data_IF_324452884854
#
_entry.id   IF_324452884854
#
_cell.length_a   1.000
_cell.length_b   1.000
_cell.length_c   1.000
_cell.angle_alpha   90.00
_cell.angle_beta   90.00
_cell.angle_gamma   90.00
#
_symmetry.space_group_name_H-M   'P 1'
#
loop_
_entity.id
_entity.type
_entity.pdbx_description
1 polymer ?
#
# COMPACT_ATOMS: atom_id res chain seq x y z
N UNK A 1 -22.03 -21.19 -13.85
CA UNK A 1 -21.06 -21.72 -12.63
C UNK A 1 -19.47 -21.43 -12.76
N UNK A 2 -19.23 -20.88 -11.73
CA UNK A 2 -17.98 -20.18 -11.69
C UNK A 2 -16.88 -21.62 -11.97
N UNK A 3 -16.11 -21.25 -13.25
CA UNK A 3 -15.02 -22.52 -13.08
C UNK A 3 -14.07 -21.83 -11.59
N UNK A 4 -13.90 -22.78 -10.91
CA UNK A 4 -12.68 -23.12 -10.34
C UNK A 4 -11.48 -23.53 -10.05
N UNK A 5 -10.26 -22.27 -10.17
CA UNK A 5 -8.74 -22.68 -10.69
C UNK A 5 -8.27 -23.57 -9.57
N UNK A 6 -8.80 -23.33 -8.04
CA UNK A 6 -7.92 -24.38 -7.40
C UNK A 6 -8.01 -25.85 -7.31
N UNK A 7 -9.05 -26.86 -8.43
CA UNK A 7 -9.04 -27.82 -8.98
C UNK A 7 -8.02 -27.97 -9.67
N UNK A 8 -7.06 -27.19 -10.98
CA UNK A 8 -6.48 -27.22 -11.53
C UNK A 8 -5.08 -27.32 -11.42
N UNK A 9 -4.73 -26.98 -9.96
CA UNK A 9 -3.28 -26.83 -9.23
C UNK A 9 -3.53 -26.98 -7.77
N UNK A 10 -4.02 -28.34 -7.31
CA UNK A 10 -4.88 -28.43 -6.06
C UNK A 10 -3.46 -28.54 -4.86
N UNK A 11 -2.21 -28.51 -5.28
CA UNK A 11 -1.06 -29.01 -4.17
C UNK A 11 0.00 -28.06 -4.39
N UNK A 12 -0.01 -27.10 -5.66
CA UNK A 12 0.82 -25.86 -5.85
C UNK A 12 0.98 -25.23 -5.15
N UNK A 13 1.89 -24.95 -4.31
CA UNK A 13 2.53 -23.28 -3.51
C UNK A 13 3.65 -22.50 -4.38
N UNK A 14 3.07 -21.78 -4.28
CA UNK A 14 4.99 -20.69 -4.62
C UNK A 14 4.66 -19.65 -3.20
N UNK A 15 5.98 -19.89 -2.98
CA UNK A 15 6.68 -18.66 -1.92
C UNK A 15 6.77 -17.56 -2.53
N UNK A 16 6.22 -16.30 -2.76
CA UNK A 16 7.13 -15.21 -3.01
C UNK A 16 7.76 -14.01 -2.12
N UNK A 17 9.05 -14.40 -2.23
CA UNK A 17 9.99 -13.78 -0.99
C UNK A 17 10.33 -12.71 -0.86
N UNK A 18 10.46 -11.15 -0.65
CA UNK A 18 11.54 -10.50 -0.14
C UNK A 18 12.36 -10.50 1.22
N UNK A 19 13.38 -9.92 1.47
CA UNK A 19 14.24 -9.99 2.49
C UNK A 19 13.91 -10.12 3.93
N UNK A 20 12.64 -10.17 4.07
CA UNK A 20 11.66 -9.44 5.44
C UNK A 20 10.37 -10.07 5.69
N UNK A 21 9.50 -10.21 4.53
CA UNK A 21 8.05 -10.61 4.01
C UNK A 21 8.23 -11.90 3.18
N UNK A 22 7.20 -12.15 3.23
CA UNK A 22 6.86 -13.50 2.45
C UNK A 22 5.10 -13.66 1.70
N UNK A 23 4.99 -13.90 0.50
CA UNK A 23 3.62 -14.18 0.30
C UNK A 23 3.27 -15.66 0.16
N UNK A 24 2.35 -16.45 0.26
CA UNK A 24 2.04 -17.91 -0.46
C UNK A 24 1.05 -17.35 -1.32
N UNK A 25 1.52 -18.03 -2.79
CA UNK A 25 0.18 -18.12 -3.56
C UNK A 25 0.07 -19.12 -3.67
N UNK A 26 -1.18 -19.95 -4.37
CA UNK A 26 -2.13 -21.03 -4.85
C UNK A 26 -3.03 -20.75 -5.78
N UNK A 27 -3.61 -22.01 -5.75
CA UNK A 27 -4.64 -21.70 -6.72
C UNK A 27 -6.21 -21.21 -6.39
N UNK A 28 -6.46 -20.87 -4.94
CA UNK A 28 -6.69 -20.05 -4.41
C UNK A 28 -7.41 -18.11 -4.67
N UNK A 29 -5.45 -17.92 -4.72
CA UNK A 29 -5.41 -16.71 -5.41
C UNK A 29 -5.79 -16.52 -7.18
N UNK A 30 -5.60 -17.56 -7.81
CA UNK A 30 -6.39 -17.31 -9.22
C UNK A 30 -7.65 -17.50 -9.03
N UNK A 31 -8.44 -17.84 -8.20
CA UNK A 31 -9.98 -17.89 -7.77
C UNK A 31 -10.28 -16.88 -7.53
N UNK A 32 -9.41 -16.03 -7.15
CA UNK A 32 -9.70 -14.50 -6.39
C UNK A 32 -9.72 -13.54 -7.27
N UNK A 33 -8.51 -13.85 -8.38
CA UNK A 33 -8.46 -12.87 -9.66
C UNK A 33 -9.80 -13.69 -10.94
N UNK A 34 -10.17 -14.34 -10.15
CA UNK A 34 -11.93 -15.18 -11.50
C UNK A 34 -12.69 -13.88 -11.64
N UNK A 35 -13.16 -13.69 -12.53
CA UNK A 35 -14.25 -12.83 -13.29
C UNK A 35 -15.03 -13.05 -12.09
N UNK A 36 -15.64 -11.49 -11.52
CA UNK A 36 -16.72 -11.01 -10.56
C UNK A 36 -16.42 -11.37 -9.42
N UNK A 37 -15.12 -12.11 -9.05
CA UNK A 37 -14.24 -12.75 -7.88
C UNK A 37 -13.97 -11.24 -6.93
N UNK A 38 -14.23 -11.20 -5.56
CA UNK A 38 -13.37 -10.29 -4.63
C UNK A 38 -11.82 -10.48 -4.48
N UNK A 39 -10.96 -9.59 -4.60
CA UNK A 39 -9.93 -9.56 -4.37
C UNK A 39 -9.56 -9.97 -2.93
N UNK A 40 -8.91 -11.27 -2.39
CA UNK A 40 -8.52 -11.22 -1.24
C UNK A 40 -6.82 -10.68 -0.63
N UNK A 41 -7.05 -10.90 0.44
CA UNK A 41 -5.47 -10.43 1.33
C UNK A 41 -3.57 -10.67 0.45
N UNK A 42 -4.30 -12.39 0.20
CA UNK A 42 -3.30 -13.06 -0.48
C UNK A 42 -2.86 -12.17 -1.43
N UNK A 43 -3.78 -12.18 -2.32
CA UNK A 43 -3.79 -11.46 -4.23
C UNK A 43 -3.31 -10.08 -3.71
N UNK A 44 -3.29 -9.23 -2.82
CA UNK A 44 -3.34 -7.34 -2.13
C UNK A 44 -1.68 -7.70 -1.63
N UNK A 45 -1.22 -8.27 -0.69
CA UNK A 45 0.01 -8.49 -0.29
C UNK A 45 0.69 -8.97 -1.34
N UNK A 46 0.82 -10.18 -2.26
CA UNK A 46 1.57 -10.19 -3.43
C UNK A 46 1.77 -9.01 -4.36
N UNK A 47 0.79 -8.30 -4.98
CA UNK A 47 0.94 -7.45 -5.41
C UNK A 47 1.43 -6.08 -4.70
N UNK A 48 1.24 -5.83 -3.42
CA UNK A 48 2.20 -5.38 -2.87
C UNK A 48 3.79 -5.58 -3.40
N UNK A 49 4.11 -6.41 -3.05
CA UNK A 49 5.43 -7.04 -2.99
C UNK A 49 6.23 -6.89 -4.37
N UNK A 50 4.66 -7.57 -5.36
CA UNK A 50 5.49 -7.32 -6.61
C UNK A 50 6.10 -5.52 -7.06
N UNK A 51 5.19 -4.83 -6.96
CA UNK A 51 5.03 -3.45 -6.87
C UNK A 51 6.33 -3.25 -6.08
N UNK A 52 6.81 -3.33 -4.95
CA UNK A 52 7.63 -2.70 -4.10
C UNK A 52 9.04 -3.37 -4.94
N UNK A 53 9.11 -4.47 -5.76
CA UNK A 53 10.35 -5.41 -5.82
C UNK A 53 10.57 -5.27 -6.95
N UNK A 54 9.58 -5.56 -7.90
CA UNK A 54 9.69 -5.60 -9.62
C UNK A 54 9.42 -4.74 -9.96
N UNK A 55 8.42 -3.42 -9.67
CA UNK A 55 7.72 -2.69 -10.86
C UNK A 55 8.16 -0.80 -10.24
N UNK A 56 8.47 -1.12 -9.01
CA UNK A 56 9.42 0.17 -8.53
C UNK A 56 10.77 0.96 -9.18
N UNK A 57 10.81 1.38 -9.68
CA UNK A 57 12.20 1.55 -10.09
C UNK A 57 13.21 2.12 -8.65
N UNK A 58 14.44 1.45 -8.73
CA UNK A 58 15.89 1.92 -7.26
C UNK A 58 15.33 3.20 -6.57
N UNK A 59 14.93 4.62 -7.57
CA UNK A 59 14.35 5.21 -6.70
C UNK A 59 13.31 5.42 -6.05
N UNK A 60 12.03 5.07 -6.50
CA UNK A 60 11.10 5.22 -6.48
C UNK A 60 10.42 3.93 -5.34
N UNK A 61 11.06 2.84 -4.79
CA UNK A 61 11.72 1.95 -3.83
C UNK A 61 12.72 2.52 -2.90
N UNK A 62 13.45 3.50 -2.95
CA UNK A 62 13.72 4.58 -2.36
C UNK A 62 12.41 5.49 -1.46
N UNK A 63 12.01 6.04 -2.03
CA UNK A 63 10.92 6.63 -1.91
C UNK A 63 9.94 6.11 -1.25
N UNK A 64 9.64 5.21 -1.61
CA UNK A 64 7.87 4.35 -1.12
C UNK A 64 7.99 3.05 -0.21
N UNK A 65 7.29 2.92 0.46
CA UNK A 65 7.27 2.01 1.37
C UNK A 65 6.01 1.09 1.26
N UNK A 66 5.41 -0.05 0.78
CA UNK A 66 4.14 -0.55 1.00
C UNK A 66 3.89 -1.34 2.07
N UNK A 67 2.84 -1.29 2.63
CA UNK A 67 2.66 -2.45 4.11
C UNK A 67 1.91 -3.30 3.52
N UNK A 68 1.90 -4.62 3.82
CA UNK A 68 0.80 -5.39 3.96
C UNK A 68 -0.65 -4.68 4.50
N UNK A 69 -1.57 -5.70 3.89
CA UNK A 69 -3.62 -5.39 4.24
C UNK A 69 -3.64 -5.87 6.10
N UNK A 70 -2.98 -6.47 6.40
CA UNK A 70 -3.06 -7.06 7.67
C UNK A 70 -2.53 -6.02 8.55
N UNK A 71 -1.53 -4.73 8.28
CA UNK A 71 -0.70 -4.01 9.19
C UNK A 71 -2.41 -3.21 9.68
N UNK A 72 -2.91 -2.49 9.29
CA UNK A 72 -3.95 -1.45 9.61
C UNK A 72 -4.62 -2.30 10.68
N UNK A 73 -5.11 -3.49 10.27
CA UNK A 73 -6.28 -4.28 11.25
C UNK A 73 -5.35 -4.77 12.37
N UNK A 74 -4.17 -4.96 12.42
CA UNK A 74 -3.19 -4.87 13.71
C UNK A 74 -3.09 -3.96 14.65
N UNK A 75 -2.65 -3.06 13.75
CA UNK A 75 -2.41 -1.87 14.41
C UNK A 75 -3.90 -1.00 15.16
N UNK A 76 -4.66 -1.38 14.87
CA UNK A 76 -5.82 -0.81 14.89
C UNK A 76 -6.76 -1.95 15.44
N UNK A 77 -6.17 -3.00 16.31
CA UNK A 77 -6.83 -4.22 17.05
C UNK A 77 -8.13 -3.45 18.14
N UNK A 78 -9.36 -4.51 17.46
CA UNK A 78 -10.56 -4.35 18.12
C UNK A 78 -10.42 -4.27 19.37
N UNK A 79 -9.68 -5.49 19.95
CA UNK A 79 -9.67 -5.40 21.43
C UNK A 79 -9.19 -3.89 22.10
N UNK A 80 -8.28 -3.49 21.72
CA UNK A 80 -7.31 -2.67 22.19
C UNK A 80 -8.28 -0.71 21.95
N UNK A 81 -8.70 -0.95 20.52
CA UNK A 81 -9.81 0.32 20.42
C UNK A 81 -11.21 0.56 20.87
N UNK A 82 -12.01 -0.85 21.44
CA UNK A 82 -12.62 -0.53 21.93
C UNK A 82 -12.47 -0.15 23.67
N UNK A 83 -11.51 -0.46 24.06
CA UNK A 83 -10.95 0.12 25.66
C UNK A 83 -9.92 1.22 25.48
N UNK A 84 -10.09 1.83 24.36
CA UNK A 84 -9.96 3.19 24.39
C UNK A 84 -11.02 4.36 24.39
N UNK A 85 -10.27 5.64 25.00
CA UNK A 85 -11.96 6.31 25.36
C UNK A 85 -12.74 6.47 24.64
N UNK A 86 -13.73 7.02 24.57
CA UNK A 86 -14.36 7.53 23.58
C UNK A 86 -14.59 9.38 23.38
N UNK A 87 -14.32 9.65 23.91
CA UNK A 87 -14.25 11.09 24.16
C UNK A 87 -13.29 11.48 23.15
N UNK A 88 -13.06 12.69 22.22
CA UNK A 88 -12.40 12.44 21.24
C UNK A 88 -11.25 12.87 21.66
N UNK A 89 -9.88 12.87 21.17
CA UNK A 89 -8.80 13.49 21.23
C UNK A 89 -8.79 14.93 20.94
N UNK A 90 -9.45 15.37 19.82
CA UNK A 90 -9.97 16.43 19.59
C UNK A 90 -10.80 17.52 20.79
N UNK A 91 -11.55 16.77 21.21
CA UNK A 91 -12.34 17.64 22.44
C UNK A 91 -11.12 17.40 23.73
N UNK A 92 -10.14 16.99 23.90
CA UNK A 92 -9.65 16.90 24.99
C UNK A 92 -8.20 18.51 24.33
N UNK A 93 -8.05 18.43 22.96
CA UNK A 93 -7.25 19.66 22.67
C UNK A 93 -8.18 20.72 22.27
N UNK A 94 -9.68 20.92 22.35
CA UNK A 94 -10.80 21.58 22.55
C UNK A 94 -10.94 21.98 23.86
N UNK A 95 -10.57 21.78 25.01
CA UNK A 95 -11.23 21.77 26.75
C UNK A 95 -10.11 22.45 27.05
N UNK A 96 -9.31 23.71 27.01
CA UNK A 96 -8.68 24.20 27.71
C UNK A 96 -9.37 25.67 28.10
N UNK A 97 -10.09 25.41 28.75
CA UNK A 97 -11.20 26.23 29.84
C UNK A 97 -11.09 26.70 30.94
N UNK A 98 -9.69 25.84 31.26
CA UNK A 98 -8.74 26.37 32.67
C UNK A 98 -7.20 26.84 31.95
N UNK A 99 -6.54 27.84 32.83
CA UNK A 99 -5.90 28.78 32.31
C UNK A 99 -4.36 27.81 32.26
N UNK A 100 -4.25 26.87 32.33
CA UNK A 100 -3.25 25.75 32.17
C UNK A 100 -2.77 25.29 31.18
N UNK A 101 -1.91 26.58 30.46
CA UNK A 101 -0.94 26.34 28.80
C UNK A 101 0.08 25.29 28.91
N UNK A 102 -0.44 24.47 28.61
CA UNK A 102 0.41 22.67 28.55
C UNK A 102 -0.19 22.29 27.88
N UNK A 103 0.57 22.54 26.28
CA UNK A 103 -0.47 21.52 25.25
C UNK A 103 0.00 20.19 25.58
N UNK A 104 -0.97 19.36 26.02
CA UNK A 104 -0.62 17.76 25.91
C UNK A 104 -0.45 17.20 24.67
N UNK A 105 0.98 16.81 23.99
CA UNK A 105 1.05 16.21 22.69
C UNK A 105 0.52 15.23 22.25
N UNK A 106 -0.40 14.78 21.43
CA UNK A 106 -1.00 13.77 20.70
C UNK A 106 -0.85 12.62 20.97
N UNK A 107 -1.39 11.55 21.27
CA UNK A 107 -0.96 10.38 22.15
C UNK A 107 -0.41 10.34 22.96
N UNK A 108 -0.65 11.98 23.74
CA UNK A 108 0.07 11.79 25.53
C UNK A 108 -1.56 11.30 26.29
N UNK A 109 -0.97 11.68 27.58
CA UNK A 109 -1.87 10.86 28.77
C UNK A 109 -2.59 9.93 28.58
N UNK A 110 -3.99 9.93 28.67
CA UNK A 110 -4.35 8.13 28.74
C UNK A 110 -4.36 7.25 27.29
N UNK A 111 -4.61 8.40 26.02
CA UNK A 111 -3.80 7.62 24.42
C UNK A 111 -2.92 6.94 24.47
N UNK A 112 -1.77 7.53 25.27
CA UNK A 112 -0.25 7.12 25.05
C UNK A 112 -0.31 5.51 25.47
N UNK A 113 -0.42 4.66 26.07
CA UNK A 113 -0.61 3.33 26.74
C UNK A 113 -1.33 2.23 25.27
N UNK A 114 -2.80 3.52 24.15
CA UNK A 114 -3.12 2.19 23.80
C UNK A 114 -2.53 2.44 22.46
N UNK A 115 -1.84 3.66 22.44
CA UNK A 115 -0.93 3.61 21.11
C UNK A 115 0.70 2.99 21.01
N UNK A 116 1.21 2.70 22.21
CA UNK A 116 2.29 2.08 22.55
C UNK A 116 2.00 0.47 22.84
N UNK A 117 0.82 0.22 23.10
CA UNK A 117 0.25 -1.30 22.85
C UNK A 117 0.00 -1.88 21.65
N UNK A 118 -0.22 -0.92 20.88
CA UNK A 118 -0.72 -1.24 19.51
C UNK A 118 0.56 -0.91 18.38
N UNK A 119 1.50 -0.14 18.67
CA UNK A 119 2.61 -0.46 18.32
C UNK A 119 3.59 -1.66 18.12
N UNK A 120 3.58 -1.88 19.45
CA UNK A 120 4.31 -3.17 19.80
C UNK A 120 3.68 -4.30 19.44
N UNK A 121 2.47 -4.43 19.02
CA UNK A 121 2.00 -5.26 18.20
C UNK A 121 2.33 -5.13 16.73
N UNK A 122 2.33 -3.99 16.50
CA UNK A 122 3.48 -3.97 14.59
C UNK A 122 4.51 -3.63 14.42
N UNK A 123 5.63 -3.27 15.58
CA UNK A 123 6.96 -2.44 15.49
C UNK A 123 7.98 -3.94 14.25
N UNK A 124 7.63 -4.48 14.62
CA UNK A 124 8.42 -5.55 13.79
C UNK A 124 8.20 -5.57 12.54
N UNK A 125 7.07 -4.91 11.67
CA UNK A 125 6.65 -4.85 10.63
C UNK A 125 7.55 -4.00 9.44
N UNK A 126 8.40 -3.42 10.28
CA UNK A 126 9.41 -2.23 9.60
C UNK A 126 10.81 -2.29 10.71
N UNK A 127 10.98 -3.50 10.82
CA UNK A 127 12.17 -4.07 11.35
C UNK A 127 13.59 -3.78 10.27
N UNK A 128 14.19 -2.90 10.68
CA UNK A 128 15.57 -2.42 9.56
C UNK A 128 14.95 -1.45 8.58
N UNK A 129 13.96 -0.82 8.71
CA UNK A 129 14.08 -0.15 7.28
C UNK A 129 13.24 1.51 8.20
N UNK A 130 13.95 2.51 7.65
CA UNK A 130 13.76 3.92 8.60
C UNK A 130 12.67 4.27 7.45
N UNK A 131 11.69 4.55 7.89
CA UNK A 131 9.82 4.75 7.10
C UNK A 131 10.56 6.29 7.19
N UNK A 132 11.11 6.80 7.53
CA UNK A 132 10.96 8.53 7.81
C UNK A 132 11.85 9.11 7.02
N UNK A 133 12.81 7.80 5.93
CA UNK A 133 13.31 8.40 4.74
C UNK A 133 12.94 8.20 3.57
N UNK A 134 11.21 7.65 3.66
CA UNK A 134 10.45 7.76 2.69
C UNK A 134 9.77 8.64 2.83
N UNK A 135 9.05 8.89 1.25
CA UNK A 135 8.11 9.85 0.94
C UNK A 135 6.78 9.89 1.14
N UNK A 136 6.47 8.53 1.20
CA UNK A 136 5.21 7.89 1.06
C UNK A 136 5.71 6.23 1.41
N UNK A 137 3.98 6.27 2.44
CA UNK A 137 3.72 5.12 2.83
C UNK A 137 2.29 4.68 2.11
N UNK A 138 2.38 3.47 1.43
CA UNK A 138 1.13 3.15 1.21
C UNK A 138 0.48 1.93 2.15
N UNK A 139 -0.20 1.73 2.57
CA UNK A 139 -1.04 1.02 3.27
C UNK A 139 -2.49 0.62 2.76
N UNK A 140 -2.68 -0.52 2.43
CA UNK A 140 -4.07 -1.16 2.21
C UNK A 140 -4.71 -1.28 3.47
N UNK A 141 -6.29 -0.96 3.14
CA UNK A 141 -7.35 -1.05 4.47
C UNK A 141 -7.92 -1.73 4.04
N UNK A 142 -8.19 -2.82 5.08
CA UNK A 142 -9.25 -3.98 4.40
C UNK A 142 -10.36 -3.87 5.86
N UNK A 143 -12.02 -2.99 5.62
CA UNK A 143 -12.91 -2.70 6.45
C UNK A 143 -13.50 -3.11 6.14
N UNK A 144 -14.72 -4.16 6.60
CA UNK A 144 -16.31 -4.17 6.49
C UNK A 144 -16.49 -4.46 4.75
N UNK A 145 -15.68 -5.82 5.01
CA UNK A 145 -15.72 -6.20 3.01
C UNK A 145 -15.78 -5.29 2.03
N UNK A 146 -14.50 -4.16 2.55
CA UNK A 146 -14.14 -3.01 1.08
C UNK A 146 -13.00 -2.98 1.44
N UNK A 147 -11.82 -2.33 0.43
CA UNK A 147 -10.51 -2.05 0.59
C UNK A 147 -10.57 -0.70 -0.43
N UNK A 148 -9.96 0.37 0.58
CA UNK A 148 -9.41 1.49 0.37
C UNK A 148 -7.31 1.78 0.43
N UNK A 149 -7.26 2.72 -0.02
CA UNK A 149 -6.10 2.85 0.49
C UNK A 149 -5.49 4.26 1.37
N UNK A 150 -4.97 3.97 2.32
CA UNK A 150 -4.40 4.96 3.26
C UNK A 150 -2.81 5.14 2.26
N UNK A 151 -2.81 6.59 2.28
CA UNK A 151 -1.28 6.90 2.28
C UNK A 151 -0.56 7.75 3.07
N UNK A 152 0.53 7.74 3.79
CA UNK A 152 0.91 9.08 4.27
C UNK A 152 2.21 9.52 3.24
N UNK A 153 2.10 10.36 3.10
CA UNK A 153 2.66 11.23 2.40
C UNK A 153 3.52 12.14 3.78
N UNK A 154 5.37 12.23 3.44
CA UNK A 154 6.02 13.08 4.17
C UNK A 154 6.10 12.36 5.46
N UNK A 155 5.95 11.07 5.90
CA UNK A 155 6.11 10.97 7.69
C UNK A 155 6.81 11.46 7.94
N UNK A 156 8.39 12.30 7.90
CA UNK A 156 9.22 13.03 8.91
C UNK A 156 8.94 14.65 8.86
N UNK A 157 7.96 14.75 7.80
CA UNK A 157 7.82 16.32 7.70
C UNK A 157 6.78 17.16 8.69
N UNK A 158 6.88 16.61 9.98
CA UNK A 158 5.72 17.16 10.85
C UNK A 158 6.36 18.51 10.94
N UNK A 159 5.41 19.59 11.89
CA UNK A 159 5.25 20.80 12.33
C UNK A 159 5.90 20.59 13.59
N UNK A 160 7.35 21.22 14.01
CA UNK A 160 7.41 21.55 15.54
C UNK A 160 6.98 22.71 15.96
N UNK A 161 6.31 23.47 16.48
CA UNK A 161 6.73 24.59 17.25
C UNK A 161 6.75 24.20 19.00
N UNK A 162 7.53 25.42 19.66
CA UNK A 162 8.47 25.46 21.05
C UNK A 162 7.11 25.56 21.52
N UNK A 163 7.15 24.50 22.46
CA UNK A 163 5.83 24.60 23.77
C UNK A 163 5.48 26.17 24.13
N UNK A 164 6.51 26.63 24.33
CA UNK A 164 6.65 27.98 24.81
C UNK A 164 6.28 29.03 24.08
N UNK A 165 6.32 29.30 22.81
CA UNK A 165 5.73 30.10 22.00
C UNK A 165 5.05 29.63 20.81
N UNK A 166 4.14 30.02 21.17
CA UNK A 166 2.30 29.65 19.76
C UNK A 166 2.77 30.52 18.75
N UNK A 167 3.47 31.55 19.19
CA UNK A 167 3.75 32.56 17.95
C UNK A 167 5.15 32.30 16.79
N UNK A 168 6.30 31.11 17.05
CA UNK A 168 7.40 31.31 16.40
C UNK A 168 6.49 30.15 15.50
N UNK A 169 7.39 30.21 14.00
CA UNK A 169 7.53 29.55 13.00
C UNK A 169 7.65 28.16 13.35
N UNK A 170 6.86 27.72 12.82
CA UNK A 170 7.69 26.14 13.02
C UNK A 170 8.36 25.71 12.46
N UNK A 171 8.90 25.06 13.05
CA UNK A 171 10.68 24.00 12.78
C UNK A 171 10.17 23.17 11.86
N UNK A 172 10.34 22.82 10.64
CA UNK A 172 10.16 21.73 10.28
C UNK A 172 11.94 21.16 9.97
N UNK A 173 12.22 20.03 9.68
CA UNK A 173 12.74 19.30 9.11
C UNK A 173 13.72 19.97 8.06
N UNK A 174 15.31 20.14 7.43
CA UNK A 174 15.79 20.63 6.75
C UNK A 174 15.43 20.50 5.03
N UNK A 175 15.08 19.34 4.57
CA UNK A 175 14.82 18.86 3.76
C UNK A 175 13.53 18.97 3.30
N UNK A 176 12.83 19.43 4.37
CA UNK A 176 11.19 19.44 4.36
C UNK A 176 10.49 20.09 3.02
N UNK A 177 11.19 21.10 2.26
CA UNK A 177 11.07 22.01 1.23
C UNK A 177 9.59 23.02 1.54
N UNK A 178 8.85 23.04 2.56
CA UNK A 178 7.73 23.65 2.32
C UNK A 178 6.49 22.37 2.41
N UNK A 179 6.92 21.08 2.17
CA UNK A 179 6.01 19.88 1.93
C UNK A 179 5.85 19.66 3.78
N UNK A 180 4.45 19.13 4.06
CA UNK A 180 3.84 19.14 5.70
C UNK A 180 3.41 17.28 5.10
N UNK A 181 3.59 16.70 6.25
CA UNK A 181 2.93 15.37 6.74
C UNK A 181 1.18 15.28 6.31
N UNK A 182 1.38 14.21 5.45
CA UNK A 182 -0.62 14.87 5.03
C UNK A 182 -0.88 13.17 5.16
N UNK A 183 -1.90 12.83 5.50
CA UNK A 183 -2.99 11.85 5.45
C UNK A 183 -3.56 12.05 3.96
N UNK A 184 -3.64 11.00 3.30
CA UNK A 184 -4.44 10.83 2.20
C UNK A 184 -5.35 9.49 2.43
N UNK A 185 -7.00 9.69 2.31
CA UNK A 185 -7.80 8.58 1.81
C UNK A 185 -8.32 8.58 0.73
N UNK A 186 -8.18 7.47 -0.41
CA UNK A 186 -8.39 7.08 -1.62
C UNK A 186 -9.64 5.87 -1.57
N UNK A 187 -10.88 5.94 -1.93
CA UNK A 187 -11.69 4.96 -2.03
C UNK A 187 -12.55 5.26 -3.02
N UNK A 188 -12.66 3.64 -4.03
CA UNK A 188 -13.26 3.99 -5.38
C UNK A 188 -14.86 3.43 -5.08
N UNK A 189 -15.28 3.40 -3.78
CA UNK A 189 -16.64 3.73 -3.58
C UNK A 189 -17.12 5.20 -2.99
N UNK A 190 -17.80 6.31 -3.62
CA UNK A 190 -18.50 7.24 -3.29
C UNK A 190 -19.21 6.96 -1.76
N UNK A 191 -19.57 8.45 -1.35
CA UNK A 191 -20.24 8.39 -0.09
C UNK A 191 -20.38 7.87 0.84
N UNK A 192 -18.94 7.38 1.21
CA UNK A 192 -18.10 7.04 2.89
C UNK A 192 -18.13 8.52 3.23
N UNK A 193 -17.90 8.06 4.24
CA UNK A 193 -17.14 8.92 5.33
C UNK A 193 -15.74 8.47 5.67
N UNK A 194 -14.92 9.58 5.61
CA UNK A 194 -13.41 9.39 5.92
C UNK A 194 -13.35 8.84 7.38
N UNK A 195 -12.54 7.62 7.29
CA UNK A 195 -12.33 6.95 8.77
C UNK A 195 -11.86 7.73 9.59
N UNK A 196 -11.56 8.97 9.83
CA UNK A 196 -10.92 9.79 10.82
C UNK A 196 -10.11 9.32 12.10
N UNK A 197 -10.52 7.74 12.76
CA UNK A 197 -10.47 7.03 13.42
C UNK A 197 -9.40 6.53 13.16
N UNK A 198 -9.00 5.52 12.25
CA UNK A 198 -7.79 5.26 11.40
C UNK A 198 -6.45 6.19 11.15
N UNK A 199 -7.01 7.05 10.81
CA UNK A 199 -5.52 8.36 10.88
C UNK A 199 -5.22 8.51 12.31
N UNK A 200 -5.88 8.42 13.28
CA UNK A 200 -5.78 8.59 14.50
C UNK A 200 -4.59 7.62 14.98
N UNK A 201 -4.91 6.19 14.90
CA UNK A 201 -4.18 5.40 14.67
C UNK A 201 -2.97 5.16 14.43
N UNK A 202 -2.89 5.96 12.65
CA UNK A 202 -1.55 5.99 12.05
C UNK A 202 -1.07 6.54 12.50
N UNK A 203 -1.35 8.31 13.34
CA UNK A 203 -0.26 9.15 13.83
C UNK A 203 0.11 8.40 15.39
N UNK A 204 -0.81 7.67 16.14
CA UNK A 204 -0.07 7.28 16.74
C UNK A 204 1.15 6.02 17.01
N UNK A 205 1.17 5.47 15.95
CA UNK A 205 2.03 4.78 14.83
C UNK A 205 3.22 5.54 14.99
N UNK A 206 3.19 6.36 13.49
CA UNK A 206 4.04 7.32 13.43
C UNK A 206 5.06 7.67 14.67
N UNK A 207 4.22 8.48 15.58
CA UNK A 207 4.72 8.81 17.12
C UNK A 207 6.22 7.29 17.38
N UNK A 208 5.20 6.34 17.83
CA UNK A 208 5.87 5.53 18.03
C UNK A 208 7.35 4.94 17.56
N UNK A 209 7.05 4.94 16.33
CA UNK A 209 7.93 4.38 15.21
C UNK A 209 9.32 5.24 15.08
N UNK A 210 8.47 6.85 15.67
CA UNK A 210 10.00 7.63 15.38
C UNK A 210 11.04 7.79 16.68
N UNK A 211 9.98 7.84 18.09
CA UNK A 211 11.06 7.62 19.43
C UNK A 211 11.60 6.44 19.39
N UNK A 212 10.99 5.11 18.54
CA UNK A 212 12.16 4.11 18.01
C UNK A 212 13.17 4.22 17.50
N UNK A 213 13.41 5.03 16.30
CA UNK A 213 13.76 5.21 15.10
C UNK A 213 14.94 6.30 15.73
N UNK A 214 15.08 6.85 16.59
CA UNK A 214 15.69 7.94 17.25
C UNK A 214 16.46 7.14 17.91
N UNK A 215 16.19 6.44 18.66
CA UNK A 215 17.53 5.76 19.23
C UNK A 215 18.44 4.65 18.20
N UNK A 216 18.10 4.69 17.36
CA UNK A 216 18.79 3.18 16.01
C UNK A 216 19.62 4.75 15.27
N UNK A 217 20.94 4.63 15.44
CA UNK A 217 22.26 5.78 14.74
C UNK A 217 21.89 5.41 13.48
N UNK A 218 22.15 6.71 12.93
CA UNK A 218 22.03 6.73 11.37
C UNK A 218 20.87 6.56 11.04
N UNK A 219 19.77 6.64 11.69
CA UNK A 219 18.45 6.99 11.47
C UNK A 219 18.39 8.28 10.97
N UNK A 220 17.19 8.46 10.30
CA UNK A 220 16.58 10.05 10.17
C UNK A 220 16.34 10.88 11.02
N UNK A 221 15.21 10.19 12.59
CA UNK A 221 14.94 10.78 13.57
C UNK A 221 16.20 10.75 14.33
N UNK A 222 16.90 9.62 14.51
CA UNK A 222 18.57 10.17 15.44
C UNK A 222 19.16 11.19 14.41
N UNK A 223 19.53 11.30 13.79
CA UNK A 223 19.94 12.38 12.69
C UNK A 223 19.38 13.42 13.27
N UNK A 224 18.32 13.57 12.74
CA UNK A 224 17.31 15.13 13.01
C UNK A 224 17.90 15.62 14.59
N UNK A 225 17.73 14.56 15.86
CA UNK A 225 17.33 14.65 16.94
C UNK A 225 19.13 15.39 17.40
N UNK A 226 19.80 14.43 16.69
CA UNK A 226 21.01 15.54 17.35
C UNK A 226 21.45 16.79 16.60
N UNK A 227 20.96 17.00 15.10
CA UNK A 227 20.99 18.64 15.01
C UNK A 227 20.11 19.51 15.86
N UNK A 228 19.24 18.84 16.35
CA UNK A 228 18.31 19.55 17.55
C UNK A 228 18.97 19.73 18.94
N UNK A 229 19.65 18.89 19.27
CA UNK A 229 20.52 19.01 20.32
C UNK A 229 21.58 20.57 20.58
N UNK A 230 21.30 21.39 21.68
CA UNK A 230 21.49 22.73 22.16
C UNK A 230 20.33 23.92 21.48
N UNK A 231 19.38 23.26 20.78
CA UNK A 231 18.49 24.82 20.68
C UNK A 231 17.09 24.44 21.52
N UNK A 232 17.38 24.02 22.93
CA UNK A 232 16.37 24.20 23.95
C UNK A 232 15.51 22.86 24.06
N UNK A 233 14.76 22.77 24.96
CA UNK A 233 13.49 22.09 25.89
C UNK A 233 12.84 21.09 25.03
N UNK A 234 12.76 21.49 23.57
CA UNK A 234 11.67 20.60 22.20
C UNK A 234 12.32 19.80 21.63
N UNK A 235 13.84 18.76 22.50
CA UNK A 235 13.91 17.62 22.15
C UNK A 235 13.43 16.25 22.30
N UNK A 236 12.41 16.91 23.03
CA UNK A 236 11.64 15.42 23.52
C UNK A 236 10.60 15.37 21.84
N UNK A 237 10.48 14.19 21.42
CA UNK A 237 9.74 13.49 19.82
C UNK A 237 8.91 14.70 19.14
N UNK A 238 9.40 15.45 18.02
CA UNK A 238 8.83 16.24 17.39
C UNK A 238 7.51 15.87 17.06
N UNK A 239 6.42 14.95 16.60
CA UNK A 239 6.22 14.44 15.71
C UNK A 239 4.73 15.23 16.69
N UNK A 240 3.97 15.71 17.82
CA UNK A 240 2.96 16.07 18.30
C UNK A 240 3.27 16.72 19.13
N UNK A 241 4.47 17.87 18.90
CA UNK A 241 4.37 19.45 20.12
C UNK A 241 3.00 20.51 19.72
N UNK A 242 1.94 19.94 18.51
CA UNK A 242 0.82 20.63 18.18
C UNK A 242 0.16 19.86 19.00
N UNK A 243 -1.16 20.41 19.29
CA UNK A 243 -2.74 20.19 19.51
C UNK A 243 -4.06 20.11 18.59
N UNK A 244 -3.20 19.51 16.89
CA UNK A 244 -3.93 19.36 15.97
C UNK A 244 -3.41 18.45 15.05
N UNK A 245 -4.79 17.52 15.06
CA UNK A 245 -4.88 15.82 14.50
C UNK A 245 -4.54 16.48 13.10
N UNK A 246 -3.45 15.19 12.26
CA UNK A 246 -3.35 15.48 11.04
C UNK A 246 -4.98 14.91 10.42
N UNK A 247 -5.80 15.61 9.87
CA UNK A 247 -6.94 14.72 9.41
C UNK A 247 -7.01 14.44 8.12
N UNK A 248 -7.46 13.16 7.93
CA UNK A 248 -7.34 12.18 6.73
C UNK A 248 -7.68 13.24 5.58
N UNK A 249 -7.36 13.40 4.45
CA UNK A 249 -7.48 13.97 3.16
C UNK A 249 -8.40 12.92 2.80
N UNK A 250 -9.72 12.74 1.97
CA UNK A 250 -10.18 12.21 0.55
C UNK A 250 -9.98 13.00 -0.64
N UNK A 251 -9.53 11.65 -1.16
CA UNK A 251 -8.63 12.16 -2.52
C UNK A 251 -9.70 11.30 -3.57
N UNK A 252 -9.90 12.03 -4.36
CA UNK A 252 -10.64 11.33 -5.74
C UNK A 252 -9.93 10.57 -7.09
N UNK A 253 -10.60 9.03 -7.06
CA UNK A 253 -9.78 8.35 -7.91
C UNK A 253 -11.09 7.87 -8.76
N UNK A 254 -11.05 6.88 -10.02
CA UNK A 254 -11.99 6.53 -11.01
C UNK A 254 -12.79 5.61 -9.74
N UNK A 255 -14.12 5.73 -10.18
CA UNK A 255 -14.99 5.46 -9.12
C UNK A 255 -15.18 3.91 -9.61
N UNK A 256 -15.60 2.76 -9.09
CA UNK A 256 -16.01 1.03 -9.23
C UNK A 256 -17.26 1.82 -10.04
N UNK A 257 -17.58 0.54 -11.44
CA UNK A 257 -18.80 0.44 -11.86
C UNK A 257 -19.31 -0.34 -10.96
N UNK A 258 -18.66 -1.49 -10.15
CA UNK A 258 -19.51 -2.59 -9.52
C UNK A 258 -19.20 -2.66 -7.95
N UNK A 259 -19.57 -3.83 -7.49
CA UNK A 259 -19.82 -3.74 -5.97
C UNK A 259 -18.16 -4.88 -6.00
N UNK A 260 -17.52 -5.38 -6.61
CA UNK A 260 -16.77 -6.32 -6.04
C UNK A 260 -15.19 -5.68 -6.67
N UNK A 261 -15.07 -4.99 -7.19
CA UNK A 261 -13.69 -4.73 -8.17
C UNK A 261 -12.98 -3.81 -6.71
N UNK A 262 -13.59 -3.52 -5.46
CA UNK A 262 -12.79 -2.58 -4.74
C UNK A 262 -10.86 -2.78 -4.32
N UNK A 263 -10.93 -3.98 -4.18
CA UNK A 263 -9.67 -4.35 -4.27
C UNK A 263 -8.67 -3.83 -4.82
N UNK A 264 -8.96 -4.48 -6.30
CA UNK A 264 -8.34 -4.04 -8.08
C UNK A 264 -7.88 -2.46 -7.95
N UNK A 265 -9.01 -1.75 -7.59
CA UNK A 265 -9.02 -0.20 -7.68
C UNK A 265 -8.04 0.12 -6.69
N UNK A 266 -8.04 -0.58 -5.47
CA UNK A 266 -6.72 -0.15 -4.40
C UNK A 266 -5.68 -0.64 -4.61
N UNK A 267 -5.45 -1.65 -5.81
CA UNK A 267 -4.07 -2.40 -6.11
C UNK A 267 -3.93 -1.22 -7.12
N UNK A 268 -4.94 -0.57 -8.52
CA UNK A 268 -4.58 0.73 -9.73
C UNK A 268 -4.11 1.80 -8.70
N UNK A 269 -4.62 2.24 -8.19
CA UNK A 269 -4.44 2.94 -6.92
C UNK A 269 -2.95 3.35 -6.38
N UNK A 270 -2.33 2.15 -5.94
CA UNK A 270 -1.68 2.11 -4.93
C UNK A 270 -0.04 1.86 -6.23
N UNK A 271 -0.67 1.34 -7.55
CA UNK A 271 0.76 1.07 -8.33
C UNK A 271 0.70 2.80 -9.08
N UNK A 272 -0.15 3.32 -9.33
CA UNK A 272 -0.53 4.64 -10.03
C UNK A 272 0.20 5.83 -8.68
N UNK A 273 -0.20 5.26 -7.66
CA UNK A 273 0.34 6.44 -6.91
C UNK A 273 1.90 6.11 -6.56
N UNK A 274 2.59 4.90 -6.74
CA UNK A 274 3.94 4.41 -6.72
C UNK A 274 4.78 4.95 -7.36
N UNK A 275 4.15 4.34 -8.67
CA UNK A 275 4.92 4.92 -9.90
C UNK A 275 4.95 6.68 -10.52
N UNK A 276 4.46 7.25 -10.26
CA UNK A 276 4.20 8.29 -10.46
C UNK A 276 5.04 9.30 -9.25
N UNK A 277 5.13 8.45 -8.32
CA UNK A 277 5.81 9.23 -6.82
C UNK A 277 5.67 10.88 -6.69
N UNK A 278 4.56 11.57 -7.03
CA UNK A 278 4.72 12.95 -7.04
C UNK A 278 5.29 14.04 -7.12
N UNK A 279 6.36 14.98 -6.96
CA UNK A 279 7.09 15.53 -6.19
C UNK A 279 6.27 16.63 -5.42
N UNK A 280 4.97 16.88 -5.89
CA UNK A 280 4.23 17.81 -5.77
C UNK A 280 2.43 17.09 -5.47
N UNK A 281 1.51 17.26 -4.18
CA UNK A 281 0.38 16.83 -3.87
C UNK A 281 -1.02 18.17 -4.73
N UNK A 282 -0.32 18.99 -5.18
CA UNK A 282 -1.30 19.66 -6.11
C UNK A 282 -1.64 19.64 -7.09
N UNK A 283 -2.09 19.50 -7.82
CA UNK A 283 -2.86 19.44 -9.25
C UNK A 283 -1.98 19.28 -10.01
N UNK A 284 -1.54 19.85 -11.56
CA UNK A 284 -1.63 18.71 -12.40
C UNK A 284 -0.50 17.96 -12.88
N UNK A 285 -0.85 16.49 -13.04
CA UNK A 285 -0.62 16.71 -14.78
C UNK A 285 -0.93 14.66 -15.26
N UNK A 286 -2.33 14.48 -16.28
CA UNK A 286 -3.32 15.04 -16.44
C UNK A 286 -3.99 14.02 -15.64
N UNK A 287 -4.95 14.79 -14.98
CA UNK A 287 -5.96 13.60 -13.74
C UNK A 287 -5.69 13.54 -12.85
N UNK A 288 -4.34 13.31 -12.13
CA UNK A 288 -3.75 13.20 -10.52
C UNK A 288 -4.73 13.37 -9.11
N UNK A 289 -5.08 12.17 -8.79
CA UNK A 289 -5.94 11.99 -8.05
C UNK A 289 -7.74 12.84 -8.01
N UNK A 290 -7.79 12.28 -9.35
CA UNK A 290 -9.15 12.57 -9.84
C UNK A 290 -9.91 11.77 -10.45
N UNK A 291 -11.04 11.90 -10.57
CA UNK A 291 -12.16 10.46 -11.29
C UNK A 291 -11.76 10.61 -12.58
N UNK A 292 -10.71 10.76 -13.32
CA UNK A 292 -10.31 10.63 -14.83
C UNK A 292 -8.51 10.83 -14.24
N UNK A 293 -7.94 9.67 -13.32
CA UNK A 293 -6.76 9.34 -13.03
C UNK A 293 -6.06 8.33 -13.85
N UNK A 294 -7.29 7.60 -14.34
CA UNK A 294 -6.75 6.45 -15.20
C UNK A 294 -8.08 6.01 -15.46
N UNK A 295 -7.88 5.53 -17.06
CA UNK A 295 -9.18 5.03 -17.23
C UNK A 295 -9.76 3.48 -16.51
N UNK A 296 -11.33 2.48 -16.08
CA UNK A 296 -11.31 1.72 -15.60
C UNK A 296 -11.05 0.23 -16.54
N UNK A 297 -10.54 1.11 -17.74
CA UNK A 297 -9.89 -0.67 -18.76
C UNK A 297 -8.72 -1.11 -18.18
N UNK A 298 -7.67 0.07 -17.57
CA UNK A 298 -6.59 -0.17 -16.48
C UNK A 298 -7.01 -1.66 -15.90
N UNK A 299 -7.72 -1.21 -14.83
CA UNK A 299 -8.49 -2.10 -13.33
C UNK A 299 -9.02 -3.69 -13.96
N UNK A 300 -9.88 -3.73 -15.28
CA UNK A 300 -10.43 -4.78 -15.91
C UNK A 300 -8.95 -5.41 -16.67
N UNK A 301 -7.88 -5.25 -16.98
CA UNK A 301 -6.18 -5.17 -17.72
C UNK A 301 -5.79 -5.99 -16.18
N UNK A 302 -5.45 -4.93 -15.28
CA UNK A 302 -4.87 -5.31 -14.08
C UNK A 302 -5.32 -7.07 -13.66
N UNK A 303 -6.32 -7.47 -13.64
CA UNK A 303 -7.45 -8.62 -12.84
C UNK A 303 -6.41 -9.49 -14.21
N UNK A 304 -6.85 -9.28 -15.53
CA UNK A 304 -6.33 -10.60 -16.37
C UNK A 304 -4.46 -10.80 -16.13
N UNK A 305 -3.37 -9.36 -16.18
CA UNK A 305 -2.39 -9.55 -15.70
C UNK A 305 -1.80 -10.16 -14.49
N UNK A 306 -2.49 -10.46 -13.35
CA UNK A 306 -2.28 -10.61 -12.20
C UNK A 306 -2.59 -12.04 -12.27
N UNK A 307 -3.76 -12.58 -13.14
CA UNK A 307 -3.80 -13.63 -13.20
C UNK A 307 -2.95 -14.58 -13.84
N UNK A 308 -2.52 -14.36 -15.00
CA UNK A 308 -1.32 -14.50 -15.91
C UNK A 308 -0.03 -14.71 -14.98
N UNK A 309 0.26 -13.89 -14.36
CA UNK A 309 1.69 -13.70 -13.48
C UNK A 309 1.39 -14.64 -12.24
N UNK A 310 0.21 -14.96 -11.40
CA UNK A 310 0.09 -16.01 -10.71
C UNK A 310 -0.28 -17.35 -11.63
N UNK A 311 -0.84 -17.57 -12.61
CA UNK A 311 -1.30 -18.95 -12.76
C UNK A 311 0.62 -19.22 -13.35
N UNK A 312 1.61 -18.57 -14.27
CA UNK A 312 2.78 -18.61 -14.68
C UNK A 312 3.68 -19.31 -13.71
N UNK A 313 3.46 -18.70 -12.41
CA UNK A 313 4.22 -19.08 -11.45
C UNK A 313 4.02 -20.24 -10.55
N UNK A 314 2.30 -20.62 -10.64
CA UNK A 314 2.21 -22.30 -10.28
C UNK A 314 2.72 -22.82 -11.18
N UNK A 315 3.13 -22.56 -12.66
CA UNK A 315 3.08 -23.99 -13.45
C UNK A 315 4.50 -24.11 -13.60
N UNK A 316 5.01 -23.04 -12.95
CA UNK A 316 6.92 -22.88 -13.15
C UNK A 316 7.31 -23.89 -12.25
N UNK A 317 6.30 -23.61 -11.04
CA UNK A 317 6.53 -24.38 -9.72
C UNK A 317 5.86 -25.98 -9.59
N UNK A 318 4.84 -26.39 -10.81
CA UNK A 318 4.75 -27.59 -11.08
C UNK A 318 5.89 -28.17 -11.67
N UNK A 319 6.34 -27.60 -12.87
CA UNK A 319 7.10 -28.33 -13.51
C UNK A 319 8.35 -28.32 -13.06
N UNK A 320 8.99 -27.40 -12.06
CA UNK A 320 9.88 -27.62 -11.02
C UNK A 320 9.82 -29.22 -10.10
N UNK A 321 8.59 -28.40 -9.27
CA UNK A 321 8.59 -30.45 -8.43
C UNK A 321 8.62 -31.60 -9.63
N UNK A 322 7.72 -31.96 -10.75
CA UNK A 322 7.47 -33.26 -11.74
C UNK A 322 9.24 -33.15 -11.96
N UNK A 323 10.00 -32.41 -11.88
CA UNK A 323 11.88 -32.55 -12.68
C UNK A 323 11.15 -32.56 -14.27
N UNK A 324 10.38 -31.28 -15.23
CA UNK A 324 10.16 -31.14 -15.88
C UNK A 324 11.29 -30.32 -16.47
N UNK A 325 11.66 -30.53 -17.21
CA UNK A 325 13.07 -30.04 -18.05
C UNK A 325 13.12 -28.33 -17.52
N UNK A 326 14.78 -27.92 -17.07
CA UNK A 326 14.98 -26.46 -17.29
C UNK A 326 14.07 -25.39 -18.65
N UNK A 327 14.49 -26.10 -19.17
CA UNK A 327 13.93 -25.44 -20.51
C UNK A 327 12.41 -24.36 -20.00
N UNK A 328 11.50 -24.98 -19.38
CA UNK A 328 9.98 -25.01 -19.37
C UNK A 328 9.92 -23.83 -18.25
N UNK A 329 10.80 -24.09 -16.96
CA UNK A 329 10.91 -22.78 -16.31
C UNK A 329 11.62 -21.96 -16.50
N UNK A 330 12.67 -22.13 -17.76
CA UNK A 330 13.28 -20.92 -18.37
C UNK A 330 12.23 -20.09 -19.00
N UNK A 331 11.27 -20.90 -19.90
CA UNK A 331 10.58 -20.05 -20.43
C UNK A 331 9.59 -19.52 -19.92
N UNK A 332 8.88 -20.14 -18.15
CA UNK A 332 7.91 -19.55 -17.31
C UNK A 332 8.51 -18.04 -17.43
N UNK A 333 9.83 -18.32 -16.65
CA UNK A 333 10.64 -16.72 -16.29
C UNK A 333 10.59 -15.55 -17.80
N UNK A 334 10.81 -16.44 -18.80
CA UNK A 334 10.59 -14.98 -20.10
C UNK A 334 9.36 -14.64 -20.26
N UNK A 335 8.07 -15.46 -20.43
CA UNK A 335 6.72 -15.19 -20.50
C UNK A 335 6.78 -14.21 -19.08
N UNK A 336 7.05 -14.53 -18.07
CA UNK A 336 6.90 -13.34 -16.88
C UNK A 336 7.58 -12.13 -16.63
N UNK A 337 8.72 -11.89 -17.41
CA UNK A 337 9.46 -11.07 -17.55
C UNK A 337 8.82 -10.31 -18.44
N UNK A 338 8.41 -10.40 -19.83
CA UNK A 338 7.59 -9.79 -20.52
C UNK A 338 6.14 -9.48 -20.23
N UNK A 339 5.79 -9.94 -19.46
CA UNK A 339 4.25 -9.67 -18.42
C UNK A 339 4.30 -8.62 -17.49
N UNK A 340 5.64 -8.54 -16.41
CA UNK A 340 6.27 -7.35 -15.58
C UNK A 340 6.02 -6.33 -16.90
N UNK A 341 7.05 -6.18 -17.80
CA UNK A 341 7.45 -5.32 -18.69
C UNK A 341 5.88 -4.62 -19.52
N UNK A 342 5.08 -5.60 -19.65
CA UNK A 342 3.41 -5.21 -19.82
C UNK A 342 2.79 -4.70 -19.58
N UNK A 343 2.83 -4.68 -17.87
CA UNK A 343 2.53 -4.17 -16.37
C UNK A 343 2.76 -2.62 -16.10
N UNK A 344 3.90 -2.40 -16.43
CA UNK A 344 4.77 -1.41 -16.03
C UNK A 344 4.55 -0.88 -17.41
N UNK A 345 4.72 -0.56 -18.39
CA UNK A 345 3.86 -0.41 -19.78
C UNK A 345 2.39 0.21 -19.81
N UNK A 346 1.82 -0.55 -19.68
CA UNK A 346 0.14 -0.49 -19.33
C UNK A 346 0.08 0.90 -18.04
N UNK A 347 0.89 0.92 -17.25
CA UNK A 347 0.84 1.65 -16.34
C UNK A 347 1.37 3.02 -16.50
N UNK A 348 2.63 2.88 -17.42
CA UNK A 348 3.26 4.06 -17.49
C UNK A 348 2.52 4.54 -19.04
N UNK A 349 1.73 3.85 -19.44
CA UNK A 349 0.78 4.92 -20.74
C UNK A 349 -0.36 5.48 -20.25
N UNK A 350 -0.70 4.59 -19.37
CA UNK A 350 -2.18 5.97 -18.24
C UNK A 350 -1.83 6.72 -17.56
N UNK A 351 -0.34 6.71 -17.20
CA UNK A 351 0.14 8.55 -16.75
C UNK A 351 -0.09 9.00 -17.64
N UNK A 352 0.34 8.73 -19.04
CA UNK A 352 1.05 9.46 -20.07
C UNK A 352 -0.45 10.09 -20.39
N UNK A 353 -1.98 9.72 -20.35
CA UNK A 353 -2.82 9.63 -20.86
C UNK A 353 -2.84 9.40 -22.10
N UNK A 354 -1.55 8.98 -22.97
CA UNK A 354 -2.07 8.52 -23.86
C UNK A 354 -3.51 8.09 -24.74
N UNK A 355 -4.19 8.48 -26.19
CA UNK A 355 -5.08 7.70 -26.50
C UNK A 355 -5.32 6.49 -26.19
N UNK A 356 -6.19 5.78 -26.43
CA UNK A 356 -6.95 4.36 -26.33
C UNK A 356 -6.55 3.69 -27.41
N UNK A 357 -6.35 4.42 -28.62
CA UNK A 357 -5.92 3.78 -29.40
C UNK A 357 -3.80 2.90 -29.81
N UNK A 358 -3.99 3.65 -28.40
CA UNK A 358 -2.22 3.17 -28.48
C UNK A 358 -2.19 1.35 -27.52
N UNK A 359 -2.96 1.73 -26.08
CA UNK A 359 -3.32 0.73 -25.83
C UNK A 359 -3.32 -0.38 -26.34
N UNK A 360 -4.44 -0.38 -27.71
CA UNK A 360 -4.74 -1.48 -28.51
C UNK A 360 -3.52 -2.11 -29.26
N UNK A 361 -2.18 -1.34 -29.46
CA UNK A 361 -1.26 -1.27 -29.98
C UNK A 361 -0.17 -1.74 -29.08
N UNK A 362 -0.18 -1.91 -27.68
CA UNK A 362 0.54 -2.66 -26.74
C UNK A 362 1.20 -3.99 -26.99
N UNK A 363 1.86 -4.56 -26.99
CA UNK A 363 1.80 -6.00 -27.12
C UNK A 363 0.78 -6.76 -26.47
N UNK A 364 0.18 -6.52 -25.61
CA UNK A 364 -1.45 -6.45 -25.37
C UNK A 364 -2.45 -7.11 -26.41
N UNK A 365 -2.38 -8.35 -27.18
CA UNK A 365 -2.93 -8.50 -28.72
C UNK A 365 -4.00 -9.29 -27.78
N UNK A 366 -5.05 -9.30 -27.93
CA UNK A 366 -6.07 -10.49 -28.37
C UNK A 366 -7.64 -9.86 -26.97
N UNK A 367 -8.80 -9.90 -27.55
CA UNK A 367 -9.97 -9.88 -26.56
C UNK A 367 -9.27 -10.50 -25.05
N UNK A 368 -10.06 -9.82 -23.52
CA UNK A 368 -9.31 -10.00 -22.51
C UNK A 368 -10.05 -11.78 -22.41
N UNK A 369 -11.03 -11.53 -23.10
CA UNK A 369 -11.78 -12.95 -23.22
C UNK A 369 -10.85 -13.78 -23.98
N UNK A 370 -10.56 -13.31 -25.13
CA UNK A 370 -10.04 -14.80 -26.19
C UNK A 370 -8.43 -15.08 -25.80
N UNK A 371 -7.81 -14.01 -24.84
CA UNK A 371 -6.13 -14.53 -24.23
C UNK A 371 -6.58 -15.02 -22.63
N UNK A 372 -8.03 -15.04 -22.11
CA UNK A 372 -8.75 -16.07 -21.05
C UNK A 372 -8.73 -17.13 -21.65
N UNK A 373 -9.17 -17.18 -22.32
CA UNK A 373 -9.30 -18.54 -23.51
C UNK A 373 -8.23 -19.37 -23.83
N UNK A 374 -7.36 -18.17 -24.83
CA UNK A 374 -5.95 -19.01 -25.00
C UNK A 374 -5.57 -19.18 -24.31
N UNK A 375 -5.18 -18.69 -22.58
CA UNK A 375 -4.78 -18.93 -21.96
C UNK A 375 -5.33 -20.48 -21.65
N UNK A 376 -6.37 -19.99 -21.15
CA UNK A 376 -6.97 -21.65 -20.78
C UNK A 376 -7.35 -22.91 -21.30
N UNK A 377 -7.09 -22.61 -23.05
CA UNK A 377 -7.04 -23.23 -23.97
C UNK A 377 -5.80 -23.69 -23.76
N UNK A 378 -4.35 -22.93 -23.72
CA UNK A 378 -2.76 -23.35 -23.06
C UNK A 378 -3.20 -24.51 -21.99
N UNK A 379 -3.48 -24.15 -21.00
CA UNK A 379 -3.64 -24.56 -19.67
C UNK A 379 -4.52 -25.70 -19.68
N UNK A 380 -5.53 -25.81 -20.86
CA UNK A 380 -6.55 -27.06 -20.56
C UNK A 380 -5.53 -27.97 -21.38
N UNK A 381 -5.49 -27.27 -22.38
CA UNK A 381 -4.10 -28.52 -23.58
C UNK A 381 -2.97 -29.03 -22.22
N UNK A 382 -2.08 -28.19 -21.66
CA UNK A 382 -1.34 -28.56 -21.19
C UNK A 382 -1.55 -29.67 -19.94
N UNK A 383 -2.71 -29.08 -19.14
CA UNK A 383 -3.32 -29.99 -18.10
C UNK A 383 -3.90 -31.65 -18.85
N UNK A 384 -4.25 -31.18 -19.96
CA UNK A 384 -4.88 -32.58 -20.62
C UNK A 384 -3.34 -33.49 -21.06
N UNK A 385 -2.42 -32.95 -21.33
CA UNK A 385 -1.26 -33.44 -21.76
C UNK A 385 -0.51 -33.82 -20.40
N UNK A 386 -0.46 -33.34 -18.97
CA UNK A 386 -0.22 -33.75 -17.87
C UNK A 386 -0.95 -34.74 -16.87
N UNK A 387 -1.99 -34.64 -17.71
CA UNK A 387 -3.05 -36.03 -17.18
C UNK A 387 -2.87 -37.48 -17.70
N UNK A 388 -2.73 -36.98 -19.35
CA UNK A 388 -2.30 -38.01 -20.16
C UNK A 388 -1.08 -38.65 -20.54
N UNK A 389 0.40 -38.16 -19.38
CA UNK A 389 1.23 -38.69 -19.28
C UNK A 389 1.69 -39.56 -18.23
N UNK A 390 0.75 -39.98 -17.79
CA UNK A 390 0.44 -40.64 -16.16
C UNK A 390 -0.45 -41.78 -16.76
N UNK A 391 -0.20 -43.11 -17.74
CA UNK A 391 -0.65 -44.16 -18.15
C UNK A 391 0.82 -45.28 -18.04
#
# INVERSE_FOLDING_TARGET
MGTKYEHLLPDVKVEYRSEKCSERLDGRALDRLGPGSWVGDTVVNFFALLLQRELLSPEQQRAVYIYNSWFLPKLSLREIREQAPERDVAEQLGRSHSGEKGAVPFGGGEWAAYFEQAYGGVKKWTGGVDIFRKRYLLMPWFKDSHFALIVVCFPAHFAVRPAQDQGAEPTQPPDAGGKELTLLYIDSLAGRDVPQHIGRWVQGYLRFAWDESAKTQGSYACEWTEQQRGQGPAANSPIFTHGSLYDMERRRCPAQPNGVDCGLYMLANMAMFGMTCPDDLSPPYPAFLTERWYPNELVAGLRALLFQDVALRLHAETARMRSDSDAMEAKCLEIREALCDGIEEALRCALKQTSPARWRKLPMRGDAQDRALQFRAYFADEIARLQGSGS
#
